data_IF_472088266887
#
_entry.id   IF_472088266887
#
_cell.length_a   1.000
_cell.length_b   1.000
_cell.length_c   1.000
_cell.angle_alpha   90.00
_cell.angle_beta   90.00
_cell.angle_gamma   90.00
#
_symmetry.space_group_name_H-M   'P 1'
#
loop_
_entity.id
_entity.type
_entity.pdbx_description
1 polymer ?
#
# COMPACT_ATOMS: atom_id res chain seq x y z
N UNK A 1 -6.27 25.69 24.56
CA UNK A 1 -7.49 24.84 23.97
C UNK A 1 -8.09 23.56 24.64
N UNK A 2 -9.15 23.14 23.89
CA UNK A 2 -10.03 21.97 25.16
C UNK A 2 -9.77 20.59 24.07
N UNK A 3 -10.11 19.45 24.77
CA UNK A 3 -10.51 18.40 23.96
C UNK A 3 -11.56 18.39 23.05
N UNK A 4 -12.32 19.33 22.92
CA UNK A 4 -13.04 18.99 21.99
C UNK A 4 -12.80 20.10 20.86
N UNK A 5 -11.64 20.79 20.37
CA UNK A 5 -11.38 21.50 19.51
C UNK A 5 -9.89 20.84 18.74
N UNK A 6 -9.62 19.88 20.07
CA UNK A 6 -8.44 18.92 19.34
C UNK A 6 -9.31 18.10 18.63
N UNK A 7 -10.75 17.46 19.23
CA UNK A 7 -11.08 16.46 18.69
C UNK A 7 -11.93 17.07 16.96
N UNK A 8 -11.66 18.49 16.83
CA UNK A 8 -12.57 19.14 15.38
C UNK A 8 -11.65 19.66 14.83
N UNK A 9 -10.28 19.69 15.10
CA UNK A 9 -9.50 20.14 14.51
C UNK A 9 -8.75 18.54 13.75
N UNK A 10 -9.05 17.04 14.26
CA UNK A 10 -8.74 16.13 14.08
C UNK A 10 -10.05 15.36 13.07
N UNK A 11 -10.67 16.37 12.67
CA UNK A 11 -11.58 15.84 11.75
C UNK A 11 -10.72 16.41 10.44
N UNK A 12 -9.54 16.66 10.59
CA UNK A 12 -8.51 17.21 9.42
C UNK A 12 -8.40 16.13 8.44
N UNK A 13 -9.25 16.33 6.62
CA UNK A 13 -8.88 15.79 5.91
C UNK A 13 -8.57 14.12 5.61
N UNK A 14 -9.32 13.66 6.04
CA UNK A 14 -8.98 11.96 5.47
C UNK A 14 -8.70 11.78 4.14
N UNK A 15 -7.40 12.24 3.65
CA UNK A 15 -7.58 12.25 1.99
C UNK A 15 -7.41 10.68 1.60
N UNK A 16 -8.46 10.37 0.57
CA UNK A 16 -9.10 9.12 0.30
C UNK A 16 -7.65 8.28 -0.31
N UNK A 17 -7.95 7.04 0.08
CA UNK A 17 -6.56 6.31 -0.34
C UNK A 17 -6.86 4.97 -1.19
N UNK A 18 -6.24 4.96 -2.57
CA UNK A 18 -6.37 3.70 -3.33
C UNK A 18 -5.34 2.99 -3.16
N UNK A 19 -5.20 1.68 -1.92
CA UNK A 19 -4.61 0.82 -1.80
C UNK A 19 -4.20 -0.48 -3.00
N UNK A 20 -3.48 -0.57 -3.99
CA UNK A 20 -3.69 -1.40 -5.35
C UNK A 20 -2.56 -2.55 -4.30
N UNK A 21 -2.79 -3.58 -4.99
CA UNK A 21 -2.51 -5.17 -4.91
C UNK A 21 -2.22 -6.06 -5.82
N UNK A 22 -1.07 -5.84 -7.18
CA UNK A 22 -1.33 -6.44 -8.33
C UNK A 22 -0.49 -8.36 -7.46
N UNK A 23 -1.21 -8.97 -8.01
CA UNK A 23 -1.12 -10.31 -7.79
C UNK A 23 -0.88 -11.21 -8.54
N UNK A 24 0.07 -12.40 -8.46
CA UNK A 24 -0.08 -13.64 -9.39
C UNK A 24 0.53 -15.04 -8.87
N UNK A 25 -0.54 -15.87 -8.60
CA UNK A 25 0.17 -17.31 -8.34
C UNK A 25 0.06 -17.34 -6.74
N UNK A 26 0.01 -16.52 -5.91
CA UNK A 26 -0.04 -16.06 -4.26
C UNK A 26 -1.66 -16.41 -3.65
N UNK A 27 -1.09 -17.75 -3.28
CA UNK A 27 -2.36 -18.03 -1.73
C UNK A 27 -2.48 -17.24 -0.80
N UNK A 28 -1.16 -17.96 0.45
CA UNK A 28 -1.87 -17.59 2.04
C UNK A 28 -1.35 -16.00 2.22
N UNK A 29 -0.35 -15.79 1.71
CA UNK A 29 0.15 -14.54 1.32
C UNK A 29 -0.16 -12.93 1.38
N UNK A 30 -1.08 -13.61 0.22
CA UNK A 30 -2.08 -12.44 -0.28
C UNK A 30 -3.61 -12.63 0.67
N UNK A 31 -3.83 -13.55 1.24
CA UNK A 31 -5.41 -13.80 2.21
C UNK A 31 -4.24 -12.90 3.30
N UNK A 32 -3.44 -12.95 3.88
CA UNK A 32 -2.62 -12.36 5.47
C UNK A 32 -2.47 -10.69 4.95
N UNK A 33 -2.26 -10.38 3.75
CA UNK A 33 -2.19 -9.08 3.27
C UNK A 33 -3.08 -8.47 3.19
N UNK A 34 -4.20 -8.89 2.75
CA UNK A 34 -5.57 -8.40 2.20
C UNK A 34 -6.40 -8.77 4.03
N UNK A 35 -6.04 -9.13 4.93
CA UNK A 35 -6.63 -9.37 6.23
C UNK A 35 -5.95 -8.21 6.92
N UNK A 36 -4.44 -8.11 6.68
CA UNK A 36 -3.94 -6.60 7.37
C UNK A 36 -4.51 -5.48 7.05
N UNK A 37 -4.90 -5.31 5.75
CA UNK A 37 -5.59 -4.07 5.30
C UNK A 37 -6.87 -4.05 5.96
N UNK A 38 -7.75 -4.86 6.35
CA UNK A 38 -9.17 -4.74 6.35
C UNK A 38 -9.47 -4.25 7.67
N UNK A 39 -8.29 -4.58 8.37
CA UNK A 39 -7.99 -4.26 9.92
C UNK A 39 -7.51 -2.76 10.36
N UNK A 40 -7.14 -2.19 8.95
CA UNK A 40 -6.45 -0.96 9.28
C UNK A 40 -7.69 0.36 9.58
N UNK A 41 -7.39 0.93 10.79
CA UNK A 41 -8.06 2.04 11.28
C UNK A 41 -8.10 3.36 10.46
N UNK A 42 -8.12 3.21 9.58
CA UNK A 42 -8.45 4.66 8.23
C UNK A 42 -9.50 4.70 8.07
N UNK A 43 -10.03 5.80 7.79
CA UNK A 43 -11.63 6.10 7.23
C UNK A 43 -12.11 6.00 6.10
N UNK A 44 -11.12 6.60 5.66
CA UNK A 44 -11.05 6.61 3.50
C UNK A 44 -10.53 6.16 2.92
N UNK A 45 -10.51 4.62 2.64
CA UNK A 45 -9.50 4.12 1.66
C UNK A 45 -10.23 2.93 0.99
N UNK A 46 -9.92 2.47 -0.13
CA UNK A 46 -10.51 2.01 -0.84
C UNK A 46 -9.12 0.40 -1.13
N UNK A 47 -9.51 -0.52 -1.24
CA UNK A 47 -8.77 -2.02 -1.76
C UNK A 47 -8.67 -2.56 -3.13
N UNK A 48 -7.84 -2.63 -4.31
CA UNK A 48 -8.22 -2.90 -5.22
C UNK A 48 -7.35 -4.12 -5.37
N UNK A 49 -7.20 -5.32 -5.47
CA UNK A 49 -7.08 -6.44 -5.56
C UNK A 49 -6.60 -6.64 -7.75
N UNK A 50 -6.16 -6.31 -7.66
CA UNK A 50 -5.47 -7.19 -9.56
C UNK A 50 -4.97 -8.06 -9.75
N UNK A 51 -6.01 -9.22 -9.94
CA UNK A 51 -5.55 -10.99 -9.76
C UNK A 51 -5.32 -11.05 -11.21
N UNK A 52 -4.16 -12.26 -11.37
CA UNK A 52 -3.43 -12.24 -12.72
C UNK A 52 -3.40 -13.91 -12.55
N UNK A 53 -4.08 -14.56 -11.24
CA UNK A 53 -3.83 -16.13 -11.56
C UNK A 53 -4.87 -16.35 -11.92
N UNK A 54 -4.63 -17.63 -12.94
CA UNK A 54 -5.87 -18.25 -14.03
C UNK A 54 -6.63 -18.69 -12.96
N UNK A 55 -6.00 -19.75 -11.66
CA UNK A 55 -6.83 -20.92 -10.92
C UNK A 55 -5.91 -20.44 -9.60
N UNK A 56 -6.44 -20.53 -8.84
CA UNK A 56 -6.23 -20.25 -7.46
C UNK A 56 -6.87 -21.51 -6.40
N UNK A 57 -6.16 -22.18 -5.57
CA UNK A 57 -6.76 -22.84 -4.75
C UNK A 57 -8.54 -22.57 -4.55
N UNK A 58 -8.67 -23.31 -4.23
CA UNK A 58 -10.78 -23.33 -4.13
C UNK A 58 -10.54 -22.41 -2.43
N UNK A 59 -9.71 -22.51 -1.20
CA UNK A 59 -10.06 -21.74 -0.17
C UNK A 59 -9.90 -20.27 -0.45
N UNK A 60 -8.34 -20.11 -1.48
CA UNK A 60 -8.08 -18.88 -1.56
C UNK A 60 -9.06 -17.72 -2.31
N UNK A 61 -9.59 -18.64 -3.41
CA UNK A 61 -10.95 -18.07 -3.96
C UNK A 61 -12.17 -18.08 -3.48
N UNK A 62 -12.65 -18.79 -2.57
CA UNK A 62 -13.83 -18.52 -2.16
C UNK A 62 -13.57 -16.97 -0.74
N UNK A 63 -12.17 -16.89 -0.34
CA UNK A 63 -11.96 -15.99 0.26
C UNK A 63 -11.56 -14.38 -0.40
N UNK A 64 -11.81 -14.55 -1.47
CA UNK A 64 -11.61 -13.09 -1.94
C UNK A 64 -13.13 -12.91 -2.58
N UNK A 65 -13.66 -13.92 -2.90
CA UNK A 65 -15.09 -13.64 -3.66
C UNK A 65 -15.55 -13.08 -2.02
N UNK A 66 -15.56 -13.88 -1.01
CA UNK A 66 -16.39 -13.49 0.17
C UNK A 66 -16.04 -11.53 0.34
N UNK A 67 -14.85 -11.55 0.61
CA UNK A 67 -13.99 -10.14 0.80
C UNK A 67 -14.72 -9.19 -0.12
N UNK A 68 -14.63 -9.67 -1.24
CA UNK A 68 -15.02 -8.41 -2.21
C UNK A 68 -16.39 -8.60 -2.64
N UNK A 69 -17.32 -9.61 -1.97
CA UNK A 69 -18.95 -9.46 -1.80
C UNK A 69 -19.45 -8.72 -0.91
N UNK A 70 -18.49 -8.79 0.25
CA UNK A 70 -18.67 -7.81 1.44
C UNK A 70 -18.34 -6.43 1.27
N UNK A 71 -17.81 -5.86 0.28
CA UNK A 71 -17.11 -4.79 -0.35
C UNK A 71 -16.08 -4.30 0.66
N UNK A 72 -15.44 -5.10 0.70
CA UNK A 72 -14.25 -5.10 1.41
C UNK A 72 -12.75 -4.93 0.86
N UNK A 73 -12.84 -5.36 -0.79
CA UNK A 73 -11.75 -5.28 -1.92
C UNK A 73 -12.71 -4.66 -3.19
N UNK A 74 -12.63 -4.28 -4.06
CA UNK A 74 -12.66 -4.57 -5.44
C UNK A 74 -11.51 -5.06 -5.94
N UNK A 75 -12.25 -6.75 -6.40
CA UNK A 75 -11.28 -7.83 -7.01
C UNK A 75 -11.32 -7.69 -8.66
N UNK A 76 -10.52 -7.19 -9.24
CA UNK A 76 -10.20 -7.76 -10.71
C UNK A 76 -9.53 -8.51 -10.96
N UNK A 77 -9.75 -9.12 -12.40
CA UNK A 77 -9.02 -10.64 -12.59
C UNK A 77 -8.38 -10.05 -14.64
N UNK A 78 -7.43 -10.29 -14.46
CA UNK A 78 -6.82 -10.17 -16.05
C UNK A 78 -6.44 -11.54 -16.43
N UNK A 79 -6.64 -11.42 -17.97
CA UNK A 79 -6.15 -12.93 -18.38
C UNK A 79 -4.97 -12.97 -18.31
N UNK A 80 -4.00 -12.08 -18.32
CA UNK A 80 -2.83 -11.66 -18.83
C UNK A 80 -2.20 -11.44 -17.08
N UNK A 81 -0.21 -11.85 -17.15
CA UNK A 81 0.46 -11.47 -16.12
C UNK A 81 1.64 -10.80 -16.94
N UNK A 82 1.54 -9.42 -16.11
CA UNK A 82 2.00 -8.26 -16.18
C UNK A 82 2.11 -7.08 -15.01
N UNK A 83 3.07 -7.87 -13.82
CA UNK A 83 3.37 -6.38 -12.69
C UNK A 83 2.96 -4.99 -13.13
N UNK A 84 3.78 -4.41 -14.10
CA UNK A 84 3.17 -3.04 -14.71
C UNK A 84 1.87 -3.18 -15.37
N UNK A 85 1.58 -3.87 -15.80
CA UNK A 85 0.07 -3.71 -16.55
C UNK A 85 -0.52 -4.39 -15.19
N UNK A 86 -0.71 -4.92 -14.58
CA UNK A 86 -1.50 -4.80 -13.49
C UNK A 86 -1.89 -3.39 -12.36
N UNK A 87 -0.49 -2.76 -12.25
CA UNK A 87 -0.64 -1.67 -11.65
C UNK A 87 -0.95 -0.19 -12.50
N UNK A 88 -0.98 -0.47 -13.83
CA UNK A 88 -1.64 0.54 -14.53
C UNK A 88 -3.23 0.28 -14.47
N UNK A 89 -3.42 -0.62 -14.74
CA UNK A 89 -4.83 -1.41 -14.62
C UNK A 89 -5.30 -0.94 -13.98
N UNK A 90 -4.92 -0.79 -11.94
CA UNK A 90 -5.18 -0.73 -11.00
C UNK A 90 -5.58 0.70 -11.26
N UNK A 91 -4.82 2.33 -11.55
CA UNK A 91 -4.77 3.48 -11.43
C UNK A 91 -5.82 3.55 -12.07
N UNK A 92 -5.79 2.90 -12.97
CA UNK A 92 -7.41 3.91 -13.92
C UNK A 92 -8.47 3.60 -13.19
N UNK A 93 -8.40 2.59 -11.98
CA UNK A 93 -10.10 2.34 -11.65
C UNK A 93 -9.91 2.89 -9.66
N UNK A 94 -8.70 3.94 -9.59
CA UNK A 94 -8.43 4.41 -8.21
C UNK A 94 -9.30 5.38 -8.47
N UNK A 95 -9.97 5.61 -7.29
CA UNK A 95 -10.36 6.97 -6.92
C UNK A 95 -10.22 7.55 -5.66
N UNK A 96 -9.16 7.06 -5.33
CA UNK A 96 -8.33 8.15 -4.06
C UNK A 96 -7.41 9.23 -4.61
N UNK A 97 -7.06 9.66 -3.82
CA UNK A 97 -5.89 11.00 -3.53
C UNK A 97 -4.88 10.66 -4.07
N UNK A 98 -4.58 9.33 -3.10
CA UNK A 98 -3.41 8.61 -2.70
C UNK A 98 -3.05 7.74 -3.48
N UNK A 99 -1.74 7.12 -4.33
CA UNK A 99 -2.54 5.69 -5.24
C UNK A 99 -1.15 5.13 -4.14
N UNK A 100 -1.54 3.93 -3.12
CA UNK A 100 -0.63 3.35 -2.59
C UNK A 100 -0.67 1.84 -3.06
N UNK A 101 0.66 1.71 -3.53
CA UNK A 101 1.24 0.50 -4.38
C UNK A 101 1.77 -0.44 -3.27
N UNK A 102 1.33 -1.70 -2.49
CA UNK A 102 2.33 -2.81 -1.99
C UNK A 102 1.93 -4.09 -2.66
N UNK A 103 3.02 -4.80 -2.22
CA UNK A 103 2.88 -6.28 -2.44
C UNK A 103 1.69 -7.18 -1.81
N UNK A 104 1.84 -8.52 -2.66
CA UNK A 104 0.94 -9.04 -2.44
C UNK A 104 1.32 -10.41 -1.17
N UNK A 105 2.65 -9.77 -0.36
CA UNK A 105 3.38 -10.92 0.62
C UNK A 105 3.42 -10.08 1.66
N UNK A 106 3.18 -8.89 1.61
CA UNK A 106 3.14 -8.11 3.15
C UNK A 106 2.91 -8.14 4.34
N UNK A 107 2.98 -7.55 5.46
CA UNK A 107 2.58 -7.42 6.81
C UNK A 107 2.66 -6.64 6.85
N UNK A 108 1.15 -5.69 7.59
CA UNK A 108 1.38 -4.07 7.92
C UNK A 108 0.87 -4.07 9.44
N UNK A 109 1.20 -2.80 9.91
CA UNK A 109 1.12 -2.61 11.03
C UNK A 109 -0.13 -1.77 11.66
N UNK A 110 -0.14 -1.73 12.57
CA UNK A 110 -2.13 -0.55 12.88
C UNK A 110 -0.88 0.89 12.26
N UNK A 111 -1.83 1.29 11.78
CA UNK A 111 -1.92 3.01 11.55
C UNK A 111 -1.28 3.13 10.24
N UNK A 112 -0.68 2.04 9.35
CA UNK A 112 -0.19 2.13 8.24
C UNK A 112 -0.60 3.06 7.52
N UNK A 113 -1.75 3.17 7.16
CA UNK A 113 -2.06 3.95 6.09
C UNK A 113 -2.29 5.62 6.42
N UNK A 114 -2.48 5.52 7.71
CA UNK A 114 -2.58 6.98 8.98
C UNK A 114 -0.99 7.38 8.12
N UNK A 115 -0.36 6.69 8.85
CA UNK A 115 0.98 7.61 8.74
C UNK A 115 1.32 7.79 6.92
N UNK A 116 1.04 7.12 6.40
CA UNK A 116 0.79 7.48 5.02
C UNK A 116 0.22 8.85 4.44
N UNK A 117 -1.01 9.25 4.89
CA UNK A 117 -1.88 10.14 4.92
C UNK A 117 -1.27 11.68 5.37
N UNK A 118 -0.69 10.97 6.79
CA UNK A 118 -0.01 12.38 7.56
C UNK A 118 1.45 13.09 6.85
N UNK A 119 1.75 12.16 5.97
CA UNK A 119 3.03 12.54 5.46
C UNK A 119 2.30 13.82 3.66
N UNK A 120 1.80 13.72 3.58
CA UNK A 120 0.74 14.59 2.28
C UNK A 120 0.21 15.39 2.81
N UNK A 121 0.01 15.41 4.25
CA UNK A 121 -0.78 16.31 5.19
C UNK A 121 0.11 17.32 5.55
N UNK A 122 0.98 17.10 6.17
CA UNK A 122 2.05 17.65 6.86
C UNK A 122 3.21 18.14 6.02
N UNK A 123 3.50 17.72 4.82
CA UNK A 123 4.12 18.17 3.39
C UNK A 123 3.21 18.25 1.81
N UNK A 124 2.18 19.46 2.09
CA UNK A 124 1.80 19.13 0.39
C UNK A 124 2.83 18.84 -0.52
N UNK A 125 4.07 19.33 -0.61
CA UNK A 125 4.88 19.48 -1.37
C UNK A 125 5.62 18.00 -2.04
N UNK A 126 5.30 17.14 -1.06
CA UNK A 126 6.02 16.01 -1.44
C UNK A 126 5.27 15.03 -2.33
N UNK A 127 6.25 14.68 -3.18
CA UNK A 127 5.31 14.45 -4.67
C UNK A 127 5.10 12.39 -4.28
N UNK A 128 5.79 11.82 -2.92
CA UNK A 128 6.11 10.38 -3.27
C UNK A 128 6.32 10.42 -1.97
N UNK A 129 6.06 8.79 -1.41
CA UNK A 129 6.48 8.58 0.12
C UNK A 129 6.63 7.30 -0.30
N UNK A 130 8.01 6.55 0.26
CA UNK A 130 8.20 5.35 0.50
C UNK A 130 8.09 4.87 1.81
N UNK A 131 7.53 3.44 2.23
CA UNK A 131 7.04 3.01 3.41
C UNK A 131 8.73 2.49 3.94
N UNK A 132 9.58 2.51 5.03
CA UNK A 132 10.31 1.53 5.41
C UNK A 132 9.50 -0.08 4.87
N UNK A 133 10.93 -0.67 4.84
CA UNK A 133 10.46 -2.20 4.92
C UNK A 133 11.29 -2.59 5.81
N UNK A 134 10.90 -3.68 6.19
CA UNK A 134 11.56 -4.76 7.53
C UNK A 134 11.73 -6.15 6.68
N UNK A 135 12.66 -6.47 6.32
CA UNK A 135 12.85 -8.05 6.05
C UNK A 135 13.05 -8.78 6.85
N UNK A 136 12.17 -10.00 7.32
CA UNK A 136 12.03 -10.31 8.46
C UNK A 136 13.45 -11.48 8.48
N UNK A 137 13.66 -12.38 7.00
CA UNK A 137 15.50 -12.96 7.30
C UNK A 137 16.32 -12.24 7.81
N UNK A 138 16.07 -10.64 7.37
CA UNK A 138 17.46 -9.78 8.41
C UNK A 138 17.01 -9.45 9.22
N UNK A 139 16.14 -9.59 9.50
CA UNK A 139 15.56 -9.29 11.55
C UNK A 139 15.79 -10.45 12.54
N UNK A 140 15.69 -11.98 11.75
CA UNK A 140 16.47 -12.63 12.22
C UNK A 140 17.74 -12.77 12.06
N UNK A 141 18.41 -12.28 11.36
CA UNK A 141 19.82 -12.53 11.32
C UNK A 141 20.18 -11.25 12.34
N UNK A 142 19.84 -10.32 12.61
CA UNK A 142 20.02 -9.12 13.48
C UNK A 142 20.09 -9.47 15.18
N UNK A 143 19.51 -10.55 15.63
CA UNK A 143 19.51 -11.06 16.58
C UNK A 143 18.63 -10.33 17.74
N UNK A 144 17.79 -9.80 17.12
CA UNK A 144 16.41 -9.28 17.79
C UNK A 144 16.99 -7.91 17.83
N UNK A 145 18.20 -7.18 18.52
CA UNK A 145 18.01 -5.58 18.70
C UNK A 145 18.93 -4.89 17.15
N UNK A 146 17.35 -4.19 17.03
CA UNK A 146 17.39 -3.06 15.55
C UNK A 146 17.25 -1.69 16.34
N UNK A 147 18.88 -1.60 16.31
CA UNK A 147 18.73 0.34 16.16
C UNK A 147 18.28 1.29 15.14
N UNK A 148 17.40 1.95 15.16
CA UNK A 148 16.66 3.17 14.31
C UNK A 148 17.90 3.83 13.70
N UNK A 149 19.16 3.97 12.61
CA UNK A 149 20.03 4.39 12.49
C UNK A 149 18.95 5.62 11.06
N UNK A 150 18.69 7.14 12.08
CA UNK A 150 18.30 8.13 10.79
C UNK A 150 19.98 8.65 9.98
N UNK A 151 19.65 8.26 8.39
CA UNK A 151 20.69 9.17 7.93
C UNK A 151 20.64 10.38 8.01
N UNK A 152 21.94 10.99 7.65
CA UNK A 152 22.19 12.30 7.86
C UNK A 152 21.05 12.79 6.51
N UNK A 153 21.22 14.23 6.62
CA UNK A 153 20.15 14.73 5.70
C UNK A 153 20.99 14.52 4.03
N UNK A 154 22.04 14.61 3.97
CA UNK A 154 22.99 14.60 2.69
C UNK A 154 22.88 12.98 2.48
N UNK A 155 22.17 12.29 3.10
CA UNK A 155 22.57 10.96 2.72
C UNK A 155 20.79 10.98 1.55
N UNK A 156 20.20 11.82 1.46
CA UNK A 156 18.81 12.10 1.00
C UNK A 156 18.86 12.95 -0.09
N UNK A 157 20.22 13.29 -0.51
CA UNK A 157 20.69 14.19 -1.73
C UNK A 157 20.58 13.49 -2.96
N UNK A 158 19.53 14.05 -3.85
CA UNK A 158 19.36 12.50 -5.01
C UNK A 158 20.26 12.98 -6.06
N UNK A 159 21.24 13.78 -5.96
CA UNK A 159 22.31 13.47 -6.49
C UNK A 159 23.41 12.64 -6.11
N UNK A 160 23.19 11.94 -5.07
CA UNK A 160 24.38 11.36 -4.32
C UNK A 160 23.64 9.96 -4.28
N UNK A 161 22.49 9.87 -4.07
CA UNK A 161 21.48 8.51 -4.14
C UNK A 161 20.80 7.94 -5.60
N UNK A 162 21.47 6.65 -5.68
CA UNK A 162 21.53 5.90 -7.23
C UNK A 162 20.05 5.54 -7.23
N UNK A 163 19.10 7.12 -7.15
CA UNK A 163 17.28 6.65 -7.34
C UNK A 163 17.29 6.82 -8.75
N UNK A 164 17.74 6.36 -10.16
CA UNK A 164 17.04 6.28 -11.21
C UNK A 164 15.62 6.05 -11.66
N UNK A 165 14.93 6.25 -10.95
CA UNK A 165 13.76 5.57 -10.63
C UNK A 165 13.16 6.12 -12.21
N UNK A 166 13.28 5.11 -12.82
CA UNK A 166 12.65 5.01 -14.74
C UNK A 166 11.47 4.71 -14.59
N UNK A 167 11.06 5.93 -14.40
CA UNK A 167 9.42 6.48 -14.41
C UNK A 167 8.70 5.70 -15.75
N UNK A 168 8.19 4.48 -15.97
CA UNK A 168 7.84 4.03 -17.02
C UNK A 168 7.03 4.91 -17.81
N UNK A 169 6.76 5.54 -18.72
CA UNK A 169 6.28 7.02 -19.07
C UNK A 169 4.89 6.36 -19.32
N UNK A 170 3.88 6.20 -18.23
CA UNK A 170 2.49 6.17 -18.68
C UNK A 170 1.84 7.30 -18.97
N UNK A 171 2.07 7.65 -20.30
CA UNK A 171 1.46 8.93 -21.03
C UNK A 171 -0.03 8.77 -20.87
N UNK A 172 -0.85 10.21 -20.88
CA UNK A 172 -2.20 10.07 -21.58
C UNK A 172 -2.65 9.90 -22.74
N UNK A 173 -3.46 9.04 -23.00
CA UNK A 173 -4.52 9.58 -24.29
C UNK A 173 -5.95 9.91 -23.43
#
# INVERSE_FOLDING_TARGET
>A
MNAQSLREENQQLTIPISVVIPTYNREEALVDTIADLIQQDYPNFEVLVVDQTATHKPETQAYLEEVANAGKIKLFHLTWASLPGARNYAVRHCSGEIILFIDDDVRLEEGFLAAHARNYADRPEIGAVAGRVFDRMKLGDSGGELEIEDLPPEAADPGIAWYHIDLVHTVKA
#
